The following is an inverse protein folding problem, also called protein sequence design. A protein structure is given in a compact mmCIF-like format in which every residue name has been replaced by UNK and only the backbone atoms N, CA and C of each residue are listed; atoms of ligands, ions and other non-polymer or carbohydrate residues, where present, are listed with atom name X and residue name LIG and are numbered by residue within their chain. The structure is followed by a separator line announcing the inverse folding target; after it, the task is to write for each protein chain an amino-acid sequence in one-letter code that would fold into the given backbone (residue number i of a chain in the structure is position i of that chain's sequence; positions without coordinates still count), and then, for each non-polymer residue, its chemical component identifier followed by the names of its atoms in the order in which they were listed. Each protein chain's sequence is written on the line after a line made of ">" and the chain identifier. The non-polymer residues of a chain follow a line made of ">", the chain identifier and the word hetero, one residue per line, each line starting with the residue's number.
data_IF_335113910607
#
_entry.id   IF_335113910607
#
_cell.length_a   1.000
_cell.length_b   1.000
_cell.length_c   1.000
_cell.angle_alpha   90.00
_cell.angle_beta   90.00
_cell.angle_gamma   90.00
#
_symmetry.space_group_name_H-M   'P 1'
#
loop_
_entity.id
_entity.type
_entity.pdbx_description
1 polymer ?
#
# COMPACT_ATOMS: atom_id res chain seq x y z
N UNK A 1 -8.85 -0.88 -10.60
CA UNK A 1 -8.03 -0.62 -9.43
C UNK A 1 -6.89 0.30 -9.53
N UNK A 2 -6.62 1.44 -8.74
CA UNK A 2 -5.18 1.94 -8.88
C UNK A 2 -4.64 1.53 -7.05
N UNK A 3 -3.64 1.08 -7.48
CA UNK A 3 -2.64 1.19 -6.43
C UNK A 3 -1.63 1.76 -5.86
N UNK A 4 -1.80 2.34 -4.69
CA UNK A 4 -0.50 3.85 -4.51
C UNK A 4 0.16 3.54 -3.24
N UNK A 5 1.53 2.29 -3.67
CA UNK A 5 1.95 2.30 -1.80
C UNK A 5 2.59 3.60 -1.82
N UNK A 6 2.69 3.06 -0.53
CA UNK A 6 3.38 4.57 0.23
C UNK A 6 4.28 4.37 1.22
N UNK A 7 5.38 5.12 1.21
CA UNK A 7 6.68 4.69 2.99
C UNK A 7 5.45 4.85 3.75
N UNK A 8 5.66 4.76 5.17
CA UNK A 8 5.10 4.65 6.52
C UNK A 8 6.01 6.26 6.79
N UNK A 9 5.54 7.17 7.01
CA UNK A 9 5.31 8.24 7.24
C UNK A 9 4.33 9.56 6.84
N UNK A 10 4.88 10.39 7.91
CA UNK A 10 3.48 11.77 7.42
C UNK A 10 4.04 12.18 5.90
N UNK A 11 5.59 12.51 6.05
CA UNK A 11 5.98 13.44 4.44
C UNK A 11 5.18 12.38 3.35
N UNK A 12 5.19 11.03 3.43
CA UNK A 12 4.50 10.58 1.93
C UNK A 12 2.99 10.72 2.32
N UNK A 13 2.39 10.67 3.56
CA UNK A 13 1.00 10.79 3.73
C UNK A 13 0.09 12.04 3.18
N UNK A 14 1.55 13.03 3.51
CA UNK A 14 1.80 14.13 2.92
C UNK A 14 0.72 14.75 1.46
N UNK A 15 1.19 13.41 0.75
CA UNK A 15 0.97 13.42 -0.54
C UNK A 15 -0.79 13.17 -1.35
N UNK A 16 -1.31 12.07 0.19
CA UNK A 16 -2.59 12.14 0.15
C UNK A 16 -3.30 12.95 0.20
N UNK A 17 -2.96 13.81 0.86
CA UNK A 17 -3.81 15.22 1.28
C UNK A 17 -3.20 15.47 2.53
N UNK A 18 -2.46 17.08 2.43
CA UNK A 18 -1.83 18.01 3.71
C UNK A 18 -2.53 17.57 4.96
N UNK A 19 -1.82 17.55 5.66
CA UNK A 19 -1.70 17.19 7.18
C UNK A 19 -1.02 17.74 7.71
N UNK A 20 -1.63 18.14 9.15
CA UNK A 20 -0.65 19.04 10.33
C UNK A 20 0.53 18.07 10.58
N UNK A 21 1.29 18.22 11.23
CA UNK A 21 2.62 18.35 11.95
C UNK A 21 1.97 16.86 12.59
N UNK A 22 1.37 16.84 13.43
CA UNK A 22 0.76 16.06 14.28
C UNK A 22 -0.05 14.77 13.18
N UNK A 23 -0.24 14.32 12.03
CA UNK A 23 -0.83 14.07 11.32
C UNK A 23 -2.56 13.85 11.85
N UNK A 24 -3.25 14.67 12.58
CA UNK A 24 -4.47 14.58 12.92
C UNK A 24 -5.30 15.51 12.20
N UNK A 25 -5.23 16.35 11.70
CA UNK A 25 -6.00 16.98 10.65
C UNK A 25 -5.53 17.02 9.57
N UNK A 26 -6.63 17.09 8.18
CA UNK A 26 -5.99 17.42 6.92
C UNK A 26 -6.52 18.99 6.56
N UNK A 27 -5.14 19.58 5.79
CA UNK A 27 -5.43 21.00 5.74
C UNK A 27 -6.13 21.47 4.28
N UNK A 28 -5.95 20.13 3.85
CA UNK A 28 -6.31 20.76 1.96
C UNK A 28 -5.56 19.11 1.16
N UNK A 29 -6.46 19.62 0.11
CA UNK A 29 -5.85 18.40 -1.12
C UNK A 29 -4.65 18.77 -1.16
N UNK A 30 -3.82 17.54 -1.86
CA UNK A 30 -2.60 17.31 -2.50
C UNK A 30 -2.40 16.65 -3.69
N UNK A 31 -1.08 16.48 -4.09
CA UNK A 31 -0.78 15.42 -5.32
C UNK A 31 -1.58 14.54 -5.48
N UNK A 32 -2.07 13.69 -4.65
CA UNK A 32 -2.33 12.30 -4.81
C UNK A 32 -4.56 12.59 -5.07
N UNK A 33 -4.51 13.32 -4.00
CA UNK A 33 -6.03 13.76 -4.15
C UNK A 33 -6.82 13.79 -5.06
N UNK A 34 -6.00 15.33 -5.63
CA UNK A 34 -6.43 15.93 -6.69
C UNK A 34 -5.97 14.87 -8.29
N UNK A 35 -5.01 14.48 -8.48
CA UNK A 35 -5.11 13.49 -9.73
C UNK A 35 -6.60 12.72 -9.18
N UNK A 36 -6.66 12.03 -8.53
CA UNK A 36 -7.99 10.80 -8.28
C UNK A 36 -9.07 11.92 -8.67
N UNK A 37 -9.36 12.79 -7.50
CA UNK A 37 -10.41 13.69 -8.24
C UNK A 37 -10.51 14.19 -9.10
N UNK A 38 -9.96 14.48 -9.70
CA UNK A 38 -9.51 14.53 -11.56
C UNK A 38 -10.08 12.96 -12.20
N UNK A 39 -9.63 11.99 -12.11
CA UNK A 39 -10.03 11.07 -12.80
C UNK A 39 -11.16 10.60 -12.46
N UNK A 40 -11.50 10.19 -10.77
CA UNK A 40 -13.18 10.47 -10.67
C UNK A 40 -14.09 10.99 -11.13
N UNK A 41 -13.74 11.80 -11.51
CA UNK A 41 -14.81 13.11 -12.23
C UNK A 41 -15.05 12.94 -13.79
N UNK A 42 -13.84 12.61 -14.04
CA UNK A 42 -14.27 11.97 -15.88
C UNK A 42 -14.67 10.74 -16.11
N UNK A 43 -14.14 9.74 -15.11
CA UNK A 43 -14.57 8.37 -15.21
C UNK A 43 -16.40 8.69 -15.25
N UNK A 44 -16.83 9.68 -14.45
CA UNK A 44 -17.96 9.86 -14.06
C UNK A 44 -18.96 10.28 -15.02
N UNK A 45 -18.33 11.43 -15.45
CA UNK A 45 -19.11 12.23 -16.50
C UNK A 45 -18.73 11.35 -18.06
N UNK A 46 -18.21 10.08 -18.20
CA UNK A 46 -18.06 8.66 -19.62
C UNK A 46 -18.84 7.62 -18.54
N UNK A 47 -19.65 7.98 -17.67
CA UNK A 47 -20.62 7.00 -17.42
C UNK A 47 -19.81 5.27 -16.84
N UNK A 48 -18.70 5.82 -16.75
CA UNK A 48 -17.63 4.49 -16.01
C UNK A 48 -17.76 4.34 -14.46
N UNK A 49 -17.62 3.04 -14.17
CA UNK A 49 -17.77 2.63 -12.54
C UNK A 49 -16.53 3.54 -11.91
N UNK A 50 -16.73 3.22 -10.46
CA UNK A 50 -15.65 4.47 -9.63
C UNK A 50 -14.70 4.01 -9.68
N UNK A 51 -13.48 4.49 -9.47
CA UNK A 51 -12.32 3.99 -8.94
C UNK A 51 -12.08 3.14 -7.97
N UNK A 52 -11.79 1.97 -7.72
CA UNK A 52 -11.30 1.40 -6.95
C UNK A 52 -10.16 1.60 -6.10
N UNK A 53 -9.57 2.37 -5.50
CA UNK A 53 -8.23 3.11 -4.99
C UNK A 53 -7.69 2.52 -3.91
N UNK A 54 -6.60 1.95 -3.90
CA UNK A 54 -6.06 1.40 -2.41
C UNK A 54 -4.72 1.89 -2.62
N UNK A 55 -4.45 2.11 -1.26
CA UNK A 55 -3.19 2.94 -0.34
C UNK A 55 -2.62 1.39 0.42
N UNK A 56 -1.59 1.03 -0.14
CA UNK A 56 -0.31 0.02 0.39
C UNK A 56 0.73 0.89 1.10
N UNK A 57 0.72 0.48 2.15
CA UNK A 57 1.84 1.15 3.36
C UNK A 57 2.93 0.01 2.83
N UNK A 58 4.27 1.04 2.90
CA UNK A 58 5.35 0.29 2.75
C UNK A 58 6.65 0.71 3.10
N UNK A 59 7.83 -0.27 3.34
CA UNK A 59 8.96 -0.43 3.47
C UNK A 59 8.48 -0.22 5.61
N UNK A 60 7.84 -0.72 6.21
CA UNK A 60 7.17 -1.07 7.47
C UNK A 60 8.51 -1.25 8.35
N UNK A 61 8.81 -0.66 9.60
CA UNK A 61 10.06 -0.93 10.30
C UNK A 61 9.39 -1.40 10.96
N UNK A 62 10.12 -1.73 12.38
CA UNK A 62 9.94 -2.09 13.70
C UNK A 62 10.05 -0.85 14.18
N UNK A 63 8.29 -0.05 14.21
CA UNK A 63 8.46 1.04 14.99
C UNK A 63 7.78 0.85 16.46
N UNK A 64 8.03 2.31 17.52
CA UNK A 64 7.65 2.02 18.48
C UNK A 64 6.15 1.89 18.71
N UNK A 65 5.11 0.91 19.41
CA UNK A 65 4.14 1.26 19.55
C UNK A 65 2.94 2.53 19.47
N UNK A 66 3.61 3.83 19.76
CA UNK A 66 3.04 4.74 20.03
C UNK A 66 3.00 5.33 18.25
N UNK A 67 3.94 5.40 17.62
CA UNK A 67 4.50 6.00 16.57
C UNK A 67 3.41 5.10 15.50
N UNK A 68 3.09 4.00 15.68
CA UNK A 68 2.31 3.04 14.74
C UNK A 68 0.56 3.30 14.94
N UNK A 69 0.60 3.81 16.06
CA UNK A 69 -0.64 4.09 16.36
C UNK A 69 -1.15 5.37 15.76
N UNK A 70 -0.11 6.36 15.45
CA UNK A 70 -0.29 7.19 15.42
C UNK A 70 0.01 7.35 13.61
N UNK A 71 0.47 6.59 12.94
CA UNK A 71 0.23 6.40 11.36
C UNK A 71 -0.85 5.66 11.03
N UNK A 72 -1.37 4.36 11.80
CA UNK A 72 -2.62 4.07 11.50
C UNK A 72 -4.14 5.13 11.72
N UNK A 73 -3.69 5.70 13.12
CA UNK A 73 -5.24 6.83 12.88
C UNK A 73 -5.02 7.67 11.88
N UNK A 74 -3.66 8.53 11.67
CA UNK A 74 -3.52 8.96 10.14
C UNK A 74 -4.25 8.62 8.94
N UNK A 75 -3.46 7.45 8.73
CA UNK A 75 -4.22 6.72 7.25
C UNK A 75 -5.42 6.42 7.07
N UNK A 76 -5.89 5.69 8.12
CA UNK A 76 -7.70 5.70 8.28
C UNK A 76 -8.39 6.73 8.10
N UNK A 77 -7.73 8.01 8.73
CA UNK A 77 -8.41 9.26 8.60
C UNK A 77 -8.55 9.92 7.27
N UNK A 78 -7.49 9.68 6.84
CA UNK A 78 -7.16 10.24 5.18
C UNK A 78 -7.76 8.69 4.20
N UNK A 79 -8.00 7.50 4.72
CA UNK A 79 -9.12 6.58 3.81
C UNK A 79 -10.45 7.41 4.31
N UNK A 80 -10.94 7.36 5.18
CA UNK A 80 -12.09 8.24 5.36
C UNK A 80 -12.49 9.37 4.20
N UNK A 81 -11.58 10.33 4.34
CA UNK A 81 -11.59 11.69 3.76
C UNK A 81 -11.43 11.72 2.73
N UNK A 82 -10.61 10.88 1.87
CA UNK A 82 -10.68 11.29 0.41
C UNK A 82 -10.72 9.83 -0.09
N UNK A 83 -11.13 8.75 0.44
CA UNK A 83 -12.20 7.94 -0.33
C UNK A 83 -11.09 6.73 -0.81
N UNK A 84 -10.04 6.46 -0.21
CA UNK A 84 -9.83 4.69 -0.36
C UNK A 84 -9.88 4.03 0.35
N UNK A 85 -9.45 2.97 0.04
CA UNK A 85 -9.35 1.46 0.78
C UNK A 85 -7.56 1.53 1.31
N UNK A 86 -7.53 0.20 2.52
CA UNK A 86 -6.14 0.12 3.00
C UNK A 86 -6.04 -1.05 2.60
N UNK A 87 -4.52 -1.50 2.41
CA UNK A 87 -4.39 -3.04 2.42
C UNK A 87 -3.20 -2.91 3.25
N UNK A 88 -3.05 -4.51 3.64
CA UNK A 88 -1.82 -4.60 4.89
C UNK A 88 -0.60 -4.11 3.75
N UNK A 89 0.07 -4.02 4.74
CA UNK A 89 1.28 -3.06 4.26
C UNK A 89 3.04 -4.34 3.71
N UNK A 90 3.73 -3.79 3.56
CA UNK A 90 5.04 -4.41 3.45
C UNK A 90 5.91 -3.84 4.64
N UNK A 91 7.00 -5.21 5.30
CA UNK A 91 7.71 -4.72 6.26
C UNK A 91 9.32 -4.26 5.31
N UNK A 92 9.80 -3.61 5.47
CA UNK A 92 11.30 -3.70 5.06
C UNK A 92 11.95 -4.77 5.56
N UNK A 93 12.48 -5.70 4.14
CA UNK A 93 13.14 -6.85 3.81
C UNK A 93 14.24 -6.91 3.58
N UNK A 94 15.26 -7.56 3.26
CA UNK A 94 16.39 -7.58 3.19
C UNK A 94 16.42 -8.38 1.40
N UNK A 95 15.55 -9.50 1.79
CA UNK A 95 14.67 -10.16 0.32
C UNK A 95 14.49 -9.57 -0.95
N UNK A 96 14.03 -8.15 -0.72
CA UNK A 96 13.49 -7.69 -1.66
C UNK A 96 14.58 -6.86 -2.48
N UNK A 97 15.94 -6.15 -1.38
CA UNK A 97 16.78 -5.98 -1.73
C UNK A 97 17.74 -6.94 -2.69
N UNK A 98 17.91 -8.10 -2.32
CA UNK A 98 18.34 -9.04 -2.87
C UNK A 98 17.46 -9.62 -4.56
N UNK A 99 16.53 -9.41 -4.61
CA UNK A 99 15.71 -9.75 -5.67
C UNK A 99 15.69 -8.79 -6.45
N UNK A 100 15.19 -7.71 -6.31
CA UNK A 100 15.31 -6.33 -7.13
C UNK A 100 16.42 -6.66 -8.31
N UNK A 101 17.82 -6.48 -8.07
CA UNK A 101 18.69 -6.32 -9.03
C UNK A 101 18.92 -7.42 -9.59
N UNK A 102 18.15 -8.71 -9.40
CA UNK A 102 18.29 -9.64 -10.39
C UNK A 102 16.88 -10.07 -11.20
N UNK A 103 16.11 -9.10 -10.96
CA UNK A 103 14.88 -9.07 -12.07
C UNK A 103 13.98 -10.04 -11.27
N UNK A 104 13.54 -10.47 -10.06
CA UNK A 104 12.94 -10.98 -9.84
C UNK A 104 11.90 -10.93 -8.47
N UNK A 105 10.81 -11.16 -8.24
CA UNK A 105 10.19 -11.68 -7.28
C UNK A 105 10.10 -12.08 -6.38
N UNK A 106 8.77 -12.00 -5.09
CA UNK A 106 8.72 -13.12 -4.20
C UNK A 106 8.26 -14.37 -4.89
N UNK A 107 7.55 -14.26 -5.97
CA UNK A 107 6.75 -15.46 -7.00
C UNK A 107 7.82 -16.13 -7.54
N UNK A 108 9.06 -15.41 -7.61
CA UNK A 108 9.86 -16.71 -8.42
C UNK A 108 10.87 -17.51 -7.33
N UNK A 109 10.72 -17.31 -6.01
CA UNK A 109 11.71 -18.42 -5.48
C UNK A 109 11.69 -19.61 -5.36
N UNK A 110 10.58 -19.90 -5.97
CA UNK A 110 10.21 -21.15 -6.29
C UNK A 110 11.21 -22.05 -7.33
N UNK A 111 10.73 -21.10 -8.51
CA UNK A 111 11.43 -21.22 -9.51
C UNK A 111 13.08 -21.39 -9.69
N UNK A 112 13.75 -20.27 -9.03
CA UNK A 112 15.16 -20.03 -8.53
C UNK A 112 15.59 -21.26 -7.89
N UNK A 113 15.08 -22.31 -7.67
CA UNK A 113 15.35 -23.24 -6.46
C UNK A 113 15.89 -23.02 -5.36
N UNK A 114 15.51 -22.00 -4.32
CA UNK A 114 15.48 -21.98 -2.68
C UNK A 114 14.64 -22.89 -2.15
N UNK A 115 15.56 -23.77 -1.77
CA UNK A 115 15.36 -25.26 -1.37
C UNK A 115 14.78 -25.06 0.00
N UNK A 116 14.90 -23.68 1.03
CA UNK A 116 14.49 -23.19 2.01
C UNK A 116 14.42 -21.91 2.17
N UNK A 117 12.98 -21.48 2.53
CA UNK A 117 12.53 -20.38 2.78
C UNK A 117 12.83 -19.96 4.14
N UNK A 118 13.71 -18.85 4.72
CA UNK A 118 13.69 -18.55 6.12
C UNK A 118 12.54 -18.45 6.56
N UNK A 119 12.30 -17.59 7.93
CA UNK A 119 11.26 -17.41 8.17
C UNK A 119 10.63 -15.32 7.98
N UNK A 120 11.47 -15.33 7.56
CA UNK A 120 11.33 -13.95 7.14
C UNK A 120 10.86 -13.51 5.51
N UNK A 121 11.13 -14.81 4.86
CA UNK A 121 11.08 -14.93 3.63
C UNK A 121 9.35 -15.55 3.28
N UNK A 122 9.26 -16.48 3.85
CA UNK A 122 7.47 -17.19 5.18
C UNK A 122 7.04 -15.83 4.98
N UNK A 123 7.31 -14.65 6.04
CA UNK A 123 6.35 -13.64 5.76
C UNK A 123 5.99 -12.81 5.17
N UNK A 124 7.45 -12.46 4.68
CA UNK A 124 7.17 -11.80 3.15
C UNK A 124 5.97 -12.33 1.91
N UNK A 125 6.17 -13.33 1.67
CA UNK A 125 5.16 -14.23 0.96
C UNK A 125 3.90 -13.95 1.62
N UNK A 126 3.33 -13.83 2.32
CA UNK A 126 2.15 -14.00 3.23
C UNK A 126 1.93 -12.50 2.96
N UNK A 127 2.51 -11.59 3.14
CA UNK A 127 2.33 -10.03 2.92
C UNK A 127 2.03 -10.04 1.89
N UNK A 128 2.23 -10.81 0.52
CA UNK A 128 1.73 -10.31 -0.79
C UNK A 128 0.76 -10.98 -0.68
N UNK A 129 0.29 -12.57 -0.09
CA UNK A 129 -1.03 -13.02 -0.63
C UNK A 129 -2.25 -12.08 0.20
N UNK A 130 -1.99 -11.40 1.26
CA UNK A 130 -2.83 -10.54 2.04
C UNK A 130 -2.99 -9.03 0.98
N UNK A 131 -1.82 -8.64 0.80
CA UNK A 131 -2.37 -7.97 -0.59
C UNK A 131 -3.43 -8.04 -2.13
N UNK A 132 -2.98 -9.20 -2.41
CA UNK A 132 -3.26 -10.22 -3.42
C UNK A 132 -4.85 -10.28 -3.55
N UNK A 133 -5.69 -10.55 -2.09
CA UNK A 133 -6.46 -10.67 -1.22
C UNK A 133 -7.07 -10.11 -1.00
N UNK A 134 -6.57 -8.37 -0.63
CA UNK A 134 -7.49 -6.81 -0.60
C UNK A 134 -7.63 -6.36 -1.71
N UNK A 135 -7.27 -6.63 -3.06
CA UNK A 135 -7.05 -6.45 -4.02
C UNK A 135 -8.77 -6.56 -4.74
N UNK A 136 -9.38 -7.49 -4.27
CA UNK A 136 -10.41 -8.52 -4.83
C UNK A 136 -10.52 -8.89 -6.75
N UNK A 137 -9.53 -8.42 -6.90
CA UNK A 137 -9.76 -8.85 -8.20
C UNK A 137 -10.32 -10.45 -8.71
N UNK A 138 -11.40 -9.92 -9.66
CA UNK A 138 -11.76 -11.31 -10.37
C UNK A 138 -11.25 -12.23 -10.78
N UNK A 139 -11.37 -13.64 -10.67
CA UNK A 139 -10.33 -14.45 -10.92
C UNK A 139 -9.19 -15.14 -10.13
N UNK A 140 -8.63 -14.03 -9.63
CA UNK A 140 -7.24 -13.78 -9.04
C UNK A 140 -7.56 -14.47 -7.93
N UNK A 141 -6.61 -15.54 -7.61
CA UNK A 141 -6.34 -16.17 -6.17
C UNK A 141 -5.17 -16.48 -5.78
N UNK A 142 -4.58 -16.45 -4.25
CA UNK A 142 -3.35 -15.83 -3.71
C UNK A 142 -3.23 -17.48 -3.26
N UNK A 143 -2.98 -18.61 -4.58
CA UNK A 143 -2.54 -19.67 -4.14
C UNK A 143 -1.39 -19.82 -4.73
N UNK A 144 -0.22 -18.98 -3.72
CA UNK A 144 0.98 -19.21 -4.59
C UNK A 144 2.01 -19.83 -2.79
#
# INVERSE_FOLDING_TARGET
>A
TLITPLNDSFIDFDLLAHIDANGEKITGPSVYSEMVWNARQLRAQAGLSAIDWIVVRNRLGAQRMVNKEKMERAINNLSKRIGFRTAPGFNERVIFRELFPRGLTLLDLKDIGVKQLNISNIAARQELRDLIKALELPGVSPDF
#
